data_IF_977193698169
#
_entry.id   IF_977193698169
#
_cell.length_a   1.000
_cell.length_b   1.000
_cell.length_c   1.000
_cell.angle_alpha   90.00
_cell.angle_beta   90.00
_cell.angle_gamma   90.00
#
_symmetry.space_group_name_H-M   'P 1'
#
loop_
_entity.id
_entity.type
_entity.pdbx_description
1 polymer ?
#
# COMPACT_ATOMS: atom_id res chain seq x y z
N UNK A 1 -21.27 23.81 -0.61
CA UNK A 1 -20.66 21.99 -0.86
C UNK A 1 -19.84 21.31 -1.01
N UNK A 2 -19.62 20.36 -0.27
CA UNK A 2 -17.82 19.39 -0.23
C UNK A 2 -17.50 19.29 -1.63
N UNK A 3 -16.14 20.27 -1.44
CA UNK A 3 -15.65 20.18 -2.95
C UNK A 3 -14.92 18.30 -2.96
N UNK A 4 -15.52 17.91 -4.08
CA UNK A 4 -15.13 16.47 -4.29
C UNK A 4 -14.52 16.71 -5.77
N UNK A 5 -13.18 16.49 -5.52
CA UNK A 5 -11.95 16.35 -6.44
C UNK A 5 -12.86 15.51 -7.84
N UNK A 6 -12.95 16.10 -9.23
CA UNK A 6 -12.74 15.36 -10.35
C UNK A 6 -11.88 14.26 -10.54
N UNK A 7 -12.44 12.65 -10.50
CA UNK A 7 -11.57 11.82 -10.22
C UNK A 7 -11.36 11.46 -12.26
N UNK A 8 -10.44 11.96 -12.37
CA UNK A 8 -9.69 12.22 -13.94
C UNK A 8 -9.04 10.85 -13.66
N UNK A 9 -8.13 9.97 -13.13
CA UNK A 9 -7.80 8.73 -12.68
C UNK A 9 -8.59 7.23 -13.03
N UNK A 10 -9.84 7.34 -12.33
CA UNK A 10 -10.38 6.54 -11.79
C UNK A 10 -10.22 5.54 -11.44
N UNK A 11 -10.78 4.21 -10.93
CA UNK A 11 -10.12 3.44 -10.21
C UNK A 11 -8.53 2.54 -10.86
N UNK A 12 -8.21 2.35 -10.00
CA UNK A 12 -6.81 1.83 -10.18
C UNK A 12 -6.57 -0.09 -9.16
N UNK A 13 -5.95 -0.41 -9.88
CA UNK A 13 -5.41 -1.76 -9.68
C UNK A 13 -4.73 -1.68 -8.77
N UNK A 14 -3.03 -1.05 -8.56
CA UNK A 14 -2.42 -1.07 -7.74
C UNK A 14 -1.69 0.70 -7.17
N UNK A 15 -2.38 1.03 -5.89
CA UNK A 15 -1.31 2.11 -5.96
C UNK A 15 -0.54 2.68 -4.71
N UNK A 16 0.95 3.03 -5.12
CA UNK A 16 1.75 2.97 -4.57
C UNK A 16 0.94 4.45 -3.40
N UNK A 17 1.21 4.06 -2.41
CA UNK A 17 0.99 5.13 -1.11
C UNK A 17 1.99 6.14 -1.36
N UNK A 18 1.01 7.65 -1.24
CA UNK A 18 2.24 8.72 -1.81
C UNK A 18 3.05 8.98 -0.43
N UNK A 19 4.18 9.89 -0.42
CA UNK A 19 4.63 10.69 0.46
C UNK A 19 4.42 9.54 2.01
N UNK A 20 4.95 8.37 1.86
CA UNK A 20 5.31 7.28 2.38
C UNK A 20 3.67 6.65 3.56
N UNK A 21 2.63 7.63 3.19
CA UNK A 21 1.24 7.50 3.30
C UNK A 21 0.94 8.42 4.70
N UNK A 22 1.72 9.85 4.79
CA UNK A 22 1.34 11.17 5.44
C UNK A 22 0.24 11.47 4.91
N UNK A 23 -0.63 12.50 5.86
CA UNK A 23 -2.20 12.93 6.03
C UNK A 23 -2.04 13.85 4.45
N UNK A 24 -0.82 14.78 4.54
CA UNK A 24 -0.55 16.15 3.70
C UNK A 24 -0.76 15.03 1.98
N UNK A 25 -0.66 14.19 2.12
CA UNK A 25 -0.62 13.81 0.86
C UNK A 25 -1.68 12.46 0.19
N UNK A 26 -2.23 12.08 1.27
CA UNK A 26 -2.78 10.83 1.01
C UNK A 26 -4.44 11.33 1.93
N UNK A 27 -5.01 12.44 1.52
CA UNK A 27 -6.50 12.91 1.70
C UNK A 27 -7.33 11.65 1.43
N UNK A 28 -8.46 11.08 2.31
CA UNK A 28 -9.32 9.97 2.17
C UNK A 28 -10.19 10.27 0.95
N UNK A 29 -10.20 11.41 0.96
CA UNK A 29 -11.13 11.69 -0.65
C UNK A 29 -10.51 11.04 -2.42
N UNK A 30 -9.14 11.20 -2.08
CA UNK A 30 -8.37 10.63 -2.99
C UNK A 30 -8.27 9.11 -3.06
N UNK A 31 -8.18 8.21 -1.94
CA UNK A 31 -7.67 7.14 -1.80
C UNK A 31 -9.26 6.37 -2.17
N UNK A 32 -10.62 7.27 -1.67
CA UNK A 32 -12.16 6.25 -2.18
C UNK A 32 -11.96 6.23 -3.29
N UNK A 33 -11.58 7.55 -3.72
CA UNK A 33 -11.75 7.79 -5.36
C UNK A 33 -10.76 6.97 -6.29
N UNK A 34 -10.24 6.62 -5.96
CA UNK A 34 -9.22 5.80 -6.47
C UNK A 34 -9.51 4.17 -6.23
N UNK A 35 -9.80 3.83 -5.29
CA UNK A 35 -10.83 2.53 -4.88
C UNK A 35 -9.74 1.33 -5.15
N UNK A 36 -8.49 1.41 -4.22
CA UNK A 36 -7.16 0.38 -5.22
C UNK A 36 -7.55 -0.92 -4.66
N UNK A 37 -7.27 -2.08 -5.18
CA UNK A 37 -7.19 -3.54 -5.35
C UNK A 37 -5.81 -3.72 -4.13
N UNK A 38 -4.59 -3.20 -4.79
CA UNK A 38 -4.03 -3.15 -4.15
C UNK A 38 -3.46 -1.93 -3.75
N UNK A 39 -2.95 -1.82 -1.62
CA UNK A 39 -2.03 -0.75 -1.66
C UNK A 39 -0.32 -0.58 -1.21
N UNK A 40 0.50 -0.22 -1.55
CA UNK A 40 1.53 -0.45 -1.29
C UNK A 40 2.28 0.80 -0.38
N UNK A 41 2.41 0.72 0.63
CA UNK A 41 3.07 1.92 1.63
C UNK A 41 4.59 1.88 1.64
N UNK A 42 5.14 2.82 0.50
CA UNK A 42 6.61 3.02 0.48
C UNK A 42 7.13 3.52 2.14
N UNK A 43 6.33 3.50 3.05
CA UNK A 43 6.73 3.71 4.38
C UNK A 43 8.15 3.47 4.85
N UNK A 44 8.82 4.39 5.97
CA UNK A 44 9.68 3.86 6.72
C UNK A 44 9.36 3.51 7.77
N UNK A 45 10.15 2.91 9.29
CA UNK A 45 9.79 2.40 10.19
C UNK A 45 9.17 3.43 11.32
N UNK A 46 9.61 4.53 11.25
CA UNK A 46 8.87 5.74 11.91
C UNK A 46 8.46 7.12 11.25
N UNK A 47 8.19 6.92 9.99
CA UNK A 47 7.31 7.31 8.78
C UNK A 47 6.53 6.84 8.07
N UNK A 48 5.37 7.46 8.13
CA UNK A 48 4.09 6.96 6.53
C UNK A 48 3.32 6.07 7.87
N UNK A 49 2.32 5.35 6.97
CA UNK A 49 1.54 4.39 7.60
C UNK A 49 0.26 5.41 8.69
N UNK A 50 0.24 7.11 8.25
CA UNK A 50 -1.14 7.34 9.49
C UNK A 50 -2.28 6.14 9.55
N UNK A 51 -2.70 7.07 10.66
CA UNK A 51 -4.23 6.48 10.77
C UNK A 51 -5.51 6.28 9.33
N UNK A 52 -5.36 7.59 9.55
CA UNK A 52 -6.25 8.20 8.57
C UNK A 52 -5.84 7.43 7.08
N UNK A 53 -4.87 7.14 6.44
CA UNK A 53 -4.40 6.73 5.19
C UNK A 53 -4.69 5.15 5.53
N UNK A 54 -4.66 4.56 6.59
CA UNK A 54 -4.79 3.02 7.00
C UNK A 54 -6.45 2.47 7.10
N UNK A 55 -6.99 3.45 8.05
CA UNK A 55 -8.44 3.62 7.39
C UNK A 55 -9.24 3.92 6.20
N UNK A 56 -8.68 4.91 5.49
CA UNK A 56 -9.45 5.22 3.87
C UNK A 56 -9.14 3.78 3.54
N UNK A 57 -8.01 3.35 3.50
CA UNK A 57 -7.86 2.25 2.36
C UNK A 57 -8.56 1.10 2.84
N UNK A 58 -8.83 0.65 4.31
CA UNK A 58 -9.28 -0.50 5.23
C UNK A 58 -11.12 -0.36 4.62
N UNK A 59 -11.55 0.85 4.31
CA UNK A 59 -13.07 1.33 3.78
C UNK A 59 -13.23 1.19 2.49
N UNK A 60 -12.13 1.35 1.77
CA UNK A 60 -12.22 1.00 0.57
C UNK A 60 -12.76 -0.56 -0.19
N UNK A 61 -13.97 0.02 -0.92
CA UNK A 61 -14.72 -1.42 -1.08
C UNK A 61 -13.97 -2.74 -1.94
N UNK A 62 -12.96 -2.33 -3.23
CA UNK A 62 -12.39 -3.11 -3.74
C UNK A 62 -10.46 -3.23 -2.62
N UNK A 63 -10.38 -3.41 -1.52
CA UNK A 63 -9.43 -3.01 -1.41
C UNK A 63 -9.16 -4.91 -0.79
N UNK A 64 -7.87 -5.17 -1.17
CA UNK A 64 -7.89 -6.66 -0.81
C UNK A 64 -6.39 -6.76 -0.10
N UNK A 65 -5.17 -5.96 -0.17
CA UNK A 65 -4.41 -6.50 0.07
C UNK A 65 -3.76 -5.22 0.65
N UNK A 66 -2.99 -4.58 1.76
CA UNK A 66 -1.87 -3.52 1.81
C UNK A 66 -0.37 -4.28 2.01
N UNK A 67 0.67 -3.54 1.28
CA UNK A 67 1.64 -4.22 1.55
C UNK A 67 2.84 -2.76 1.86
N UNK A 68 4.07 -2.85 3.00
CA UNK A 68 4.50 -2.11 3.37
C UNK A 68 6.13 -2.48 3.17
N UNK A 69 6.96 -1.45 2.93
CA UNK A 69 8.39 -1.74 2.92
C UNK A 69 8.86 -2.01 3.99
N UNK A 70 8.44 -0.62 4.87
CA UNK A 70 8.94 -0.98 6.58
C UNK A 70 7.38 -1.55 7.55
N UNK A 71 8.27 -2.07 8.56
CA UNK A 71 7.23 -2.11 9.88
C UNK A 71 6.84 -1.22 10.76
N UNK A 72 6.14 -0.51 10.14
CA UNK A 72 5.92 0.48 11.72
C UNK A 72 6.19 0.23 12.87
N UNK A 73 7.09 0.67 14.00
CA UNK A 73 7.84 0.56 15.13
C UNK A 73 6.88 1.43 16.20
N UNK A 74 6.59 2.77 15.51
CA UNK A 74 5.87 3.43 16.52
C UNK A 74 4.96 3.11 17.50
N UNK A 75 4.80 3.80 18.37
CA UNK A 75 3.04 4.04 19.10
C UNK A 75 2.00 3.09 18.66
N UNK A 76 1.54 3.66 17.52
CA UNK A 76 0.44 3.08 16.53
C UNK A 76 0.63 1.85 15.65
N UNK A 77 0.94 1.30 16.29
CA UNK A 77 1.86 -0.18 15.79
C UNK A 77 0.74 -1.16 15.28
N UNK A 78 -0.21 -0.51 15.27
CA UNK A 78 -1.63 -1.52 15.04
C UNK A 78 -1.54 -0.81 13.40
N UNK A 79 -0.86 0.29 12.63
CA UNK A 79 -1.03 0.38 11.80
C UNK A 79 0.18 -0.16 10.42
N UNK A 80 0.16 -1.46 10.85
CA UNK A 80 0.47 -2.75 10.24
C UNK A 80 -0.56 -3.49 9.40
N UNK A 81 0.31 -3.91 8.53
CA UNK A 81 -0.66 -5.70 7.81
C UNK A 81 0.11 -6.49 8.47
N UNK A 82 -0.33 -7.54 7.52
CA UNK A 82 0.40 -8.66 8.26
C UNK A 82 1.70 -9.24 7.71
N UNK A 83 2.35 -10.36 8.08
CA UNK A 83 4.33 -10.04 8.93
C UNK A 83 4.87 -10.60 7.60
N UNK A 84 3.98 -11.16 6.69
CA UNK A 84 4.80 -11.58 5.37
C UNK A 84 4.19 -10.73 4.06
N UNK A 85 3.46 -9.87 4.37
CA UNK A 85 3.90 -8.66 3.45
C UNK A 85 4.26 -7.13 3.67
N UNK A 86 5.55 -7.45 4.74
CA UNK A 86 6.11 -6.31 5.61
C UNK A 86 7.55 -7.00 4.78
N UNK A 87 8.35 -5.97 4.08
CA UNK A 87 9.46 -6.34 3.58
C UNK A 87 10.50 -5.94 4.19
N UNK A 88 10.47 -5.04 5.48
CA UNK A 88 11.72 -5.02 6.30
C UNK A 88 10.98 -5.27 7.81
N UNK A 89 11.63 -6.02 8.75
CA UNK A 89 10.56 -5.95 10.01
C UNK A 89 11.43 -5.34 10.87
N UNK A 90 10.97 -4.63 12.23
CA UNK A 90 11.27 -3.67 13.36
C UNK A 90 12.09 -2.40 12.72
N UNK A 91 13.16 -2.36 13.07
CA UNK A 91 14.14 -0.93 12.78
C UNK A 91 15.28 -1.27 13.92
N UNK A 92 15.87 -1.56 12.80
CA UNK A 92 17.53 -1.69 12.51
C UNK A 92 18.53 -0.83 12.17
N UNK A 93 18.04 0.30 12.11
CA UNK A 93 18.82 1.48 11.57
C UNK A 93 19.53 1.65 10.39
N UNK A 94 20.43 1.85 10.49
CA UNK A 94 21.71 1.55 9.59
C UNK A 94 22.07 0.07 8.77
N UNK A 95 22.18 -0.96 9.32
CA UNK A 95 21.43 -2.47 9.73
C UNK A 95 20.76 -3.04 8.77
N UNK A 96 19.68 -1.74 8.30
CA UNK A 96 18.46 -2.02 7.33
C UNK A 96 18.71 -2.74 6.08
N UNK A 97 18.47 -4.04 5.67
CA UNK A 97 18.80 -4.90 4.59
C UNK A 97 18.41 -3.99 3.26
N UNK A 98 17.12 -2.85 3.55
CA UNK A 98 16.58 -2.21 2.52
C UNK A 98 16.31 -3.24 1.34
N UNK A 99 14.75 -4.60 1.68
CA UNK A 99 14.41 -5.12 0.87
C UNK A 99 13.12 -4.69 -0.16
N UNK A 100 12.61 -5.30 -1.01
CA UNK A 100 12.24 -4.25 -1.99
C UNK A 100 10.84 -5.61 -1.86
N UNK A 101 9.46 -4.86 -2.84
CA UNK A 101 8.79 -5.07 -2.76
C UNK A 101 8.22 -5.33 -4.19
N UNK A 102 7.92 -6.63 -4.77
CA UNK A 102 8.39 -6.62 -6.43
C UNK A 102 7.06 -6.43 -6.89
N UNK A 103 6.44 -6.07 -8.25
CA UNK A 103 5.52 -5.95 -8.68
C UNK A 103 5.93 -6.81 -10.37
N UNK A 104 5.16 -8.02 -10.92
CA UNK A 104 5.08 -8.23 -11.82
C UNK A 104 3.70 -8.04 -12.34
N UNK A 105 3.66 -7.97 -13.89
CA UNK A 105 2.18 -8.11 -14.66
C UNK A 105 2.56 -9.06 -15.92
N UNK A 106 1.18 -10.16 -16.16
CA UNK A 106 1.17 -11.14 -16.88
C UNK A 106 1.21 -10.66 -18.24
N UNK A 107 1.92 -11.06 -18.90
CA UNK A 107 2.27 -10.87 -21.05
C UNK A 107 0.92 -10.54 -21.16
N UNK A 108 -0.31 -10.34 -21.05
CA UNK A 108 -1.12 -10.48 -21.54
C UNK A 108 -2.55 -9.26 -20.85
N UNK A 109 -1.43 -8.97 -19.71
CA UNK A 109 -1.47 -7.38 -18.78
C UNK A 109 -3.37 -8.19 -17.78
N UNK A 110 -3.82 -9.57 -17.79
CA UNK A 110 -4.75 -9.81 -17.11
C UNK A 110 -4.30 -9.77 -15.48
N UNK A 111 -3.60 -10.46 -15.27
CA UNK A 111 -3.08 -10.13 -13.43
C UNK A 111 -1.21 -9.46 -13.10
N UNK A 112 -1.39 -9.51 -12.30
CA UNK A 112 -0.45 -8.85 -11.66
C UNK A 112 0.15 -9.87 -10.40
N UNK A 113 1.35 -9.92 -10.07
CA UNK A 113 1.85 -10.75 -8.87
C UNK A 113 2.53 -9.39 -8.11
N UNK A 114 2.41 -9.47 -6.59
CA UNK A 114 3.49 -8.62 -5.50
C UNK A 114 4.30 -9.84 -5.02
N UNK A 115 5.54 -9.88 -4.86
CA UNK A 115 6.43 -10.52 -4.24
C UNK A 115 6.90 -10.07 -3.28
N UNK A 116 7.14 -10.50 -1.83
CA UNK A 116 8.26 -10.20 -0.79
C UNK A 116 8.96 -10.96 -0.74
N UNK A 117 10.11 -10.66 -1.12
CA UNK A 117 11.66 -11.63 -1.43
C UNK A 117 11.59 -12.01 0.57
N UNK A 118 11.89 -10.93 1.20
CA UNK A 118 12.82 -11.28 2.32
C UNK A 118 11.69 -11.83 3.45
N UNK A 119 10.05 -12.14 2.66
CA UNK A 119 9.50 -13.24 3.56
C UNK A 119 8.78 -14.96 2.71
N UNK A 120 9.23 -14.73 1.21
CA UNK A 120 8.83 -15.48 0.60
C UNK A 120 7.20 -15.35 -0.09
N UNK A 121 7.20 -14.08 0.56
CA UNK A 121 5.47 -13.84 0.01
C UNK A 121 5.14 -13.65 -0.84
N UNK A 122 3.81 -14.70 -1.67
CA UNK A 122 3.78 -13.77 -3.61
C UNK A 122 2.06 -13.92 -3.58
N UNK A 123 1.32 -13.04 -3.77
CA UNK A 123 -0.03 -13.05 -4.20
C UNK A 123 -0.34 -11.98 -5.73
N UNK A 124 -1.28 -13.16 -6.35
CA UNK A 124 -1.34 -12.93 -7.59
C UNK A 124 -2.89 -12.17 -7.84
N UNK A 125 -3.32 -10.95 -8.34
CA UNK A 125 -4.69 -10.57 -8.37
C UNK A 125 -4.58 -10.28 -10.00
N UNK A 126 -5.98 -10.12 -10.34
CA UNK A 126 -6.26 -10.21 -11.65
C UNK A 126 -6.66 -8.51 -11.71
N UNK A 127 -6.21 -8.01 -12.59
CA UNK A 127 -6.55 -6.58 -13.21
C UNK A 127 -7.93 -6.33 -13.33
N UNK A 128 -8.50 -5.26 -12.75
CA UNK A 128 -9.88 -5.27 -13.23
C UNK A 128 -10.07 -5.27 -15.31
N UNK A 129 -11.36 -5.34 -15.16
CA UNK A 129 -11.73 -5.15 -16.83
C UNK A 129 -11.81 -3.62 -16.78
N UNK A 130 -11.84 -3.14 -18.13
CA UNK A 130 -12.04 -1.79 -18.63
C UNK A 130 -13.57 -1.53 -18.71
#
# INVERSE_FOLDING_TARGET
LPICPLNRAGRVDLYQVNHHGLDSSNHPLLLRALDPVVAVFNNGPRKGTSQTAFDSLRGAPSLKAIYQVHENVREDRHNNTEKERIANAGDTGEECAGHFIHCSVSADGGSYTLHVPATGHRETFQTRAR
#
